data_IF_835756171085
#
_entry.id   IF_835756171085
#
_cell.length_a   1.000
_cell.length_b   1.000
_cell.length_c   1.000
_cell.angle_alpha   90.00
_cell.angle_beta   90.00
_cell.angle_gamma   90.00
#
_symmetry.space_group_name_H-M   'P 1'
#
loop_
_entity.id
_entity.type
_entity.pdbx_description
1 polymer ?
#
# COMPACT_ATOMS: atom_id res chain seq x y z
N UNK A 1 -13.10 84.12 13.30
CA UNK A 1 -14.45 83.07 13.29
C UNK A 1 -13.41 81.75 11.95
N UNK A 2 -13.11 80.79 12.95
CA UNK A 2 -12.53 79.57 12.25
C UNK A 2 -13.60 78.47 11.35
N UNK A 3 -13.19 78.31 10.11
CA UNK A 3 -13.70 77.43 9.78
C UNK A 3 -13.47 76.03 9.82
N UNK A 4 -14.18 75.03 10.06
CA UNK A 4 -14.11 73.68 10.23
C UNK A 4 -13.75 73.07 8.87
N UNK A 5 -12.52 71.88 8.41
CA UNK A 5 -12.81 71.14 7.14
C UNK A 5 -12.68 69.76 7.90
N UNK A 6 -14.16 69.44 7.33
CA UNK A 6 -13.89 67.81 8.05
C UNK A 6 -13.62 67.14 6.88
N UNK A 7 -12.79 65.87 6.91
CA UNK A 7 -11.91 65.68 5.84
C UNK A 7 -12.70 63.96 6.42
N UNK A 8 -13.99 63.36 5.18
CA UNK A 8 -14.11 62.22 5.40
C UNK A 8 -13.24 61.33 4.71
N UNK A 9 -12.51 60.36 5.45
CA UNK A 9 -11.58 59.33 5.09
C UNK A 9 -12.62 58.12 4.45
N UNK A 10 -12.33 57.56 2.98
CA UNK A 10 -13.26 56.62 2.68
C UNK A 10 -12.23 55.40 2.17
N UNK A 11 -12.69 54.38 3.15
CA UNK A 11 -12.27 52.96 4.06
C UNK A 11 -12.32 52.40 2.59
N UNK A 12 -11.38 52.06 1.53
CA UNK A 12 -11.23 51.57 0.69
C UNK A 12 -11.30 49.76 1.01
N UNK A 13 -11.91 49.17 1.36
CA UNK A 13 -12.09 47.47 1.52
C UNK A 13 -11.47 47.01 0.26
N UNK A 14 -10.17 46.41 0.62
CA UNK A 14 -9.35 46.06 -0.34
C UNK A 14 -10.20 44.49 -0.22
N UNK A 15 -11.32 43.80 -1.05
CA UNK A 15 -11.36 42.38 -1.26
C UNK A 15 -10.53 41.93 -2.10
N UNK A 16 -9.59 41.37 -0.80
CA UNK A 16 -8.87 40.38 -1.50
C UNK A 16 -9.54 39.02 -1.77
N UNK A 17 -9.73 38.45 -2.83
CA UNK A 17 -10.07 37.47 -3.56
C UNK A 17 -8.85 36.26 -3.45
N UNK A 18 -8.46 35.56 -2.13
CA UNK A 18 -7.55 34.68 -2.03
C UNK A 18 -8.86 33.70 -2.97
N UNK A 19 -7.63 33.17 -3.63
CA UNK A 19 -8.35 31.63 -4.88
C UNK A 19 -7.98 30.78 -3.63
N UNK A 20 -9.81 29.94 -3.16
CA UNK A 20 -9.44 28.95 -2.74
C UNK A 20 -9.63 28.08 -3.46
N UNK A 21 -8.17 27.43 -3.79
CA UNK A 21 -7.80 26.71 -4.41
C UNK A 21 -8.63 25.38 -4.20
N UNK A 22 -9.88 25.26 -4.24
CA UNK A 22 -10.90 23.82 -4.29
C UNK A 22 -10.16 22.91 -5.06
N UNK A 23 -9.23 22.04 -4.17
CA UNK A 23 -8.32 20.79 -4.48
C UNK A 23 -9.70 20.15 -4.07
N UNK A 24 -10.44 19.36 -5.25
CA UNK A 24 -11.34 18.99 -5.38
C UNK A 24 -10.99 17.39 -4.59
N UNK A 25 -12.08 16.74 -3.79
CA UNK A 25 -12.04 15.90 -2.60
C UNK A 25 -11.26 15.07 -3.90
N UNK A 26 -10.51 14.13 -2.44
CA UNK A 26 -9.84 12.80 -3.82
C UNK A 26 -11.19 11.89 -3.83
N UNK A 27 -11.10 11.30 -5.37
CA UNK A 27 -12.21 10.33 -5.87
C UNK A 27 -12.34 9.02 -4.71
N UNK A 28 -12.90 8.54 -4.07
CA UNK A 28 -12.77 7.55 -3.62
C UNK A 28 -14.27 6.51 -3.60
N UNK A 29 -14.45 6.75 -4.85
CA UNK A 29 -16.21 5.65 -5.12
C UNK A 29 -15.14 4.20 -6.02
N UNK A 30 -15.83 3.41 -6.66
CA UNK A 30 -15.36 2.82 -7.22
C UNK A 30 -15.22 3.16 -8.71
N UNK A 31 -14.32 2.60 -9.61
CA UNK A 31 -13.45 2.84 -10.95
C UNK A 31 -14.45 1.99 -11.50
N UNK A 32 -15.61 1.99 -13.04
CA UNK A 32 -16.14 1.69 -13.68
C UNK A 32 -14.97 0.99 -14.36
N UNK A 33 -14.83 -0.07 -14.59
CA UNK A 33 -14.57 -1.57 -15.33
C UNK A 33 -14.64 -2.60 -15.21
N UNK A 34 -14.49 -3.53 -15.98
CA UNK A 34 -15.18 -5.00 -16.34
C UNK A 34 -14.76 -5.69 -14.95
N UNK A 35 -15.09 -6.98 -15.15
CA UNK A 35 -15.20 -7.64 -13.83
C UNK A 35 -13.26 -8.21 -14.10
N UNK A 36 -13.20 -8.79 -15.19
CA UNK A 36 -11.76 -9.11 -15.51
C UNK A 36 -10.80 -7.67 -15.61
N UNK A 37 -11.02 -6.79 -15.68
CA UNK A 37 -10.16 -5.28 -15.13
C UNK A 37 -9.92 -5.79 -13.73
N UNK A 38 -10.87 -5.50 -12.97
CA UNK A 38 -10.92 -5.33 -12.08
C UNK A 38 -10.17 -6.43 -10.49
N UNK A 39 -10.31 -7.90 -11.36
CA UNK A 39 -9.62 -8.99 -10.87
C UNK A 39 -8.21 -8.94 -11.72
N UNK A 40 -7.88 -8.30 -12.26
CA UNK A 40 -6.38 -7.96 -12.77
C UNK A 40 -5.58 -7.07 -11.87
N UNK A 41 -6.31 -6.19 -11.59
CA UNK A 41 -5.56 -4.93 -10.24
C UNK A 41 -5.06 -5.58 -9.82
N UNK A 42 -5.68 -6.55 -8.75
CA UNK A 42 -4.66 -7.08 -7.50
C UNK A 42 -3.42 -7.44 -8.24
N UNK A 43 -3.04 -7.90 -9.09
CA UNK A 43 -2.06 -8.64 -9.47
C UNK A 43 -1.00 -7.50 -9.36
N UNK A 44 -0.98 -6.62 -9.15
CA UNK A 44 0.12 -4.88 -8.62
C UNK A 44 0.29 -5.15 -7.39
N UNK A 45 -0.15 -6.24 -6.19
CA UNK A 45 0.27 -6.42 -5.28
C UNK A 45 0.92 -8.19 -5.17
N UNK A 46 -0.12 -8.50 -5.52
CA UNK A 46 0.26 -10.06 -5.34
C UNK A 46 1.89 -10.01 -6.51
N UNK A 47 2.38 -9.21 -7.22
CA UNK A 47 3.81 -9.30 -7.35
C UNK A 47 4.29 -8.79 -6.28
N UNK A 48 4.40 -7.17 -5.82
CA UNK A 48 4.45 -7.03 -4.85
C UNK A 48 5.42 -7.61 -3.86
N UNK A 49 4.21 -8.53 -3.62
CA UNK A 49 4.20 -9.63 -2.12
C UNK A 49 5.22 -10.48 -2.75
N UNK A 50 4.81 -11.42 -3.72
CA UNK A 50 5.29 -12.35 -4.07
C UNK A 50 6.99 -11.89 -3.93
N UNK A 51 7.38 -11.26 -4.57
CA UNK A 51 8.87 -10.49 -4.66
C UNK A 51 9.42 -10.09 -3.26
N UNK A 52 8.82 -9.66 -2.20
CA UNK A 52 9.21 -9.86 -0.87
C UNK A 52 9.09 -10.22 0.12
N UNK A 53 7.88 -11.33 0.11
CA UNK A 53 8.38 -12.55 0.69
C UNK A 53 9.27 -13.71 0.35
N UNK A 54 9.36 -14.08 -0.83
CA UNK A 54 10.23 -14.59 -1.35
C UNK A 54 11.65 -14.31 -1.36
N UNK A 55 11.95 -13.16 -1.72
CA UNK A 55 12.92 -12.42 -1.63
C UNK A 55 13.74 -12.36 -0.17
N UNK A 56 12.43 -12.23 0.92
CA UNK A 56 13.23 -12.32 2.01
C UNK A 56 13.62 -13.30 2.92
N UNK A 57 12.52 -14.41 2.74
CA UNK A 57 12.86 -15.84 3.23
C UNK A 57 13.89 -16.18 2.05
N UNK A 58 14.18 -16.26 0.97
CA UNK A 58 15.36 -17.58 0.14
C UNK A 58 16.36 -16.39 -0.35
N UNK A 59 15.84 -15.59 -0.76
CA UNK A 59 17.35 -14.25 -1.13
C UNK A 59 16.82 -14.64 -2.68
N UNK A 60 15.47 -15.11 -3.56
CA UNK A 60 15.76 -14.71 -4.55
C UNK A 60 13.89 -14.54 -4.99
N UNK A 61 13.69 -13.53 -5.92
CA UNK A 61 12.45 -13.53 -6.21
C UNK A 61 11.86 -14.32 -7.06
N UNK A 62 10.86 -13.95 -7.43
CA UNK A 62 9.58 -14.61 -8.51
C UNK A 62 10.30 -15.19 -10.20
N UNK A 63 11.54 -14.44 -10.34
CA UNK A 63 12.07 -14.75 -11.74
C UNK A 63 12.87 -16.54 -11.64
N UNK A 64 13.01 -17.00 -10.09
CA UNK A 64 13.55 -17.91 -9.69
C UNK A 64 13.02 -19.17 -9.60
N UNK A 65 11.33 -18.80 -8.99
CA UNK A 65 10.38 -19.75 -8.80
C UNK A 65 9.53 -19.93 -10.00
N UNK A 66 9.31 -18.75 -10.29
CA UNK A 66 7.98 -19.04 -11.61
C UNK A 66 8.29 -17.98 -12.90
N UNK A 67 9.45 -18.09 -13.73
CA UNK A 67 9.51 -16.36 -14.41
C UNK A 67 8.85 -16.34 -15.37
N UNK A 68 7.93 -17.37 -16.05
CA UNK A 68 6.77 -16.55 -16.65
C UNK A 68 5.77 -15.87 -16.43
N UNK A 69 5.62 -15.92 -15.20
CA UNK A 69 4.32 -15.25 -14.54
C UNK A 69 4.84 -13.45 -14.95
N UNK A 70 6.28 -13.51 -14.48
CA UNK A 70 6.59 -11.80 -14.94
C UNK A 70 6.19 -11.54 -16.42
N UNK A 71 5.76 -11.96 -17.17
CA UNK A 71 4.77 -11.52 -18.51
C UNK A 71 6.28 -10.65 -19.38
N UNK A 72 7.41 -10.49 -18.85
CA UNK A 72 8.73 -9.62 -19.64
C UNK A 72 8.25 -8.18 -18.46
N UNK A 73 8.15 -8.58 -17.22
CA UNK A 73 8.01 -7.03 -16.69
C UNK A 73 9.34 -7.02 -15.66
N UNK A 74 10.39 -5.89 -15.83
CA UNK A 74 11.36 -6.16 -14.83
C UNK A 74 11.69 -6.63 -13.75
N UNK A 75 12.66 -7.34 -13.15
CA UNK A 75 12.91 -7.61 -11.56
C UNK A 75 12.86 -6.22 -10.54
N UNK A 76 12.32 -6.61 -9.23
CA UNK A 76 12.91 -5.78 -8.36
C UNK A 76 13.59 -4.83 -8.07
N UNK A 77 14.29 -3.46 -7.54
CA UNK A 77 15.17 -2.85 -6.91
C UNK A 77 15.41 -3.25 -5.59
N UNK A 78 16.33 -3.65 -5.13
CA UNK A 78 17.28 -3.92 -3.59
C UNK A 78 16.28 -4.53 -3.37
N UNK A 79 15.39 -5.64 -3.28
CA UNK A 79 14.94 -6.63 -2.92
C UNK A 79 16.26 -7.81 -2.31
N UNK A 80 16.21 -8.18 -0.51
CA UNK A 80 17.12 -8.66 -0.10
C UNK A 80 16.70 -9.78 1.13
N UNK A 81 17.75 -10.62 0.69
CA UNK A 81 17.41 -11.98 1.82
C UNK A 81 17.14 -11.02 3.36
N UNK A 82 16.43 -11.79 4.09
CA UNK A 82 16.31 -11.03 5.23
C UNK A 82 16.66 -11.80 6.65
N UNK A 83 17.47 -11.49 7.39
CA UNK A 83 18.19 -12.32 8.69
C UNK A 83 16.97 -12.51 9.65
N UNK A 84 16.49 -13.62 9.42
CA UNK A 84 14.97 -13.90 10.09
C UNK A 84 15.15 -14.87 10.82
N UNK A 85 14.52 -15.24 12.21
CA UNK A 85 14.80 -16.23 12.56
C UNK A 85 13.79 -17.80 12.00
N UNK A 86 14.51 -18.74 12.77
CA UNK A 86 13.97 -19.77 11.83
C UNK A 86 12.47 -20.06 11.57
N UNK A 87 11.57 -19.76 12.63
CA UNK A 87 10.40 -19.80 12.79
C UNK A 87 9.58 -18.93 11.72
N UNK A 88 9.84 -17.30 12.49
CA UNK A 88 9.44 -16.20 10.66
C UNK A 88 10.08 -16.81 9.80
N UNK A 89 11.11 -16.88 9.47
CA UNK A 89 11.58 -17.80 7.96
C UNK A 89 10.54 -18.55 7.07
N UNK A 90 10.37 -19.93 7.59
CA UNK A 90 9.67 -20.56 6.86
C UNK A 90 8.28 -19.71 7.03
N UNK A 91 7.23 -19.11 7.92
CA UNK A 91 6.31 -18.72 7.66
C UNK A 91 6.15 -17.66 6.54
N UNK A 92 7.22 -16.66 6.34
CA UNK A 92 7.37 -16.11 5.28
C UNK A 92 7.64 -16.78 3.85
N UNK A 93 8.29 -17.82 3.95
CA UNK A 93 8.67 -18.53 2.70
C UNK A 93 7.01 -19.08 2.24
N UNK A 94 5.96 -19.70 3.15
CA UNK A 94 4.93 -20.32 2.81
C UNK A 94 3.90 -18.81 1.99
N UNK A 95 3.95 -17.85 3.07
CA UNK A 95 3.44 -16.81 2.23
C UNK A 95 3.95 -16.42 0.82
N UNK A 96 5.31 -16.43 0.59
CA UNK A 96 6.02 -16.03 -0.93
C UNK A 96 5.25 -17.46 -1.84
N UNK A 97 5.09 -18.16 -1.37
CA UNK A 97 4.53 -19.27 -2.46
C UNK A 97 3.07 -19.33 -2.01
N UNK A 98 2.19 -18.84 -1.38
CA UNK A 98 0.54 -18.13 -1.78
C UNK A 98 0.77 -17.56 -2.51
N UNK A 99 1.43 -16.25 -2.15
CA UNK A 99 1.47 -15.36 -3.77
C UNK A 99 1.93 -15.87 -4.98
N UNK A 100 2.79 -16.56 -5.11
CA UNK A 100 2.94 -17.40 -6.59
C UNK A 100 1.53 -18.25 -6.76
N UNK A 101 0.55 -18.62 -5.70
CA UNK A 101 -0.45 -19.45 -5.97
C UNK A 101 -2.28 -18.31 -6.64
N UNK A 102 -1.64 -16.96 -5.87
CA UNK A 102 -2.72 -16.27 -6.22
C UNK A 102 -2.20 -15.56 -7.54
N UNK A 103 -0.92 -15.28 -8.10
CA UNK A 103 -0.69 -14.66 -9.80
C UNK A 103 -0.83 -16.06 -10.34
N UNK A 104 -0.72 -17.71 -9.93
CA UNK A 104 -1.60 -18.54 -11.12
C UNK A 104 -2.65 -18.16 -11.15
N UNK A 105 -3.42 -18.09 -9.66
CA UNK A 105 -5.02 -18.37 -10.34
C UNK A 105 -5.52 -17.14 -10.73
N UNK A 106 -4.93 -15.91 -10.58
CA UNK A 106 -5.74 -14.64 -11.16
C UNK A 106 -5.48 -15.08 -13.04
N UNK A 107 -3.97 -14.97 -12.69
CA UNK A 107 -3.62 -15.02 -14.80
C UNK A 107 -4.34 -16.33 -15.48
N UNK A 108 -4.47 -17.56 -14.99
CA UNK A 108 -5.79 -18.17 -15.45
C UNK A 108 -6.94 -17.79 -15.82
N UNK A 109 -7.51 -17.24 -14.41
CA UNK A 109 -8.68 -17.10 -14.59
C UNK A 109 -9.19 -15.56 -15.36
N UNK A 110 -8.39 -14.58 -15.80
CA UNK A 110 -8.70 -13.60 -16.13
C UNK A 110 -7.50 -13.04 -17.40
N UNK A 111 -6.31 -13.64 -17.23
CA UNK A 111 -5.30 -13.21 -17.98
C UNK A 111 -4.26 -12.62 -16.86
N UNK A 112 -2.86 -12.09 -17.52
CA UNK A 112 -1.54 -11.69 -16.47
C UNK A 112 -1.57 -10.47 -17.00
N UNK A 113 -1.08 -9.35 -16.01
CA UNK A 113 -0.18 -8.01 -16.03
C UNK A 113 1.04 -8.26 -16.48
N UNK A 114 2.09 -7.59 -17.30
CA UNK A 114 3.53 -7.54 -17.14
C UNK A 114 3.80 -7.18 -15.78
N UNK A 115 5.02 -7.62 -15.20
CA UNK A 115 5.26 -6.99 -13.81
C UNK A 115 5.49 -5.98 -13.44
N UNK A 116 4.82 -5.00 -12.80
CA UNK A 116 5.19 -3.66 -12.40
C UNK A 116 6.88 -4.00 -11.96
N UNK A 117 8.01 -2.58 -12.01
CA UNK A 117 8.74 -1.97 -11.37
C UNK A 117 8.46 -2.07 -10.23
N UNK A 118 9.18 -2.84 -9.19
CA UNK A 118 9.36 -2.37 -7.51
C UNK A 118 10.52 -1.96 -7.29
N UNK A 119 10.30 -1.31 -6.23
CA UNK A 119 11.10 -0.52 -5.54
C UNK A 119 11.26 -1.26 -4.08
N UNK A 120 12.02 -2.09 -3.72
CA UNK A 120 12.05 -2.67 -2.58
C UNK A 120 13.53 -2.61 -1.51
N UNK A 121 13.82 -1.81 -2.20
CA UNK A 121 15.44 -1.14 -1.32
C UNK A 121 15.22 -0.70 0.08
N UNK A 122 16.15 -1.09 1.28
CA UNK A 122 15.84 -0.49 2.35
C UNK A 122 16.15 0.79 2.62
N UNK A 123 16.20 1.66 1.03
CA UNK A 123 16.16 3.26 1.53
C UNK A 123 14.95 3.59 1.03
N UNK A 124 13.55 2.62 -0.02
CA UNK A 124 12.31 2.92 0.27
C UNK A 124 11.71 2.91 1.29
N UNK A 125 11.92 1.63 1.89
CA UNK A 125 10.91 1.53 3.35
C UNK A 125 11.72 2.83 4.39
N UNK A 126 12.66 2.70 4.44
CA UNK A 126 13.25 3.97 5.17
C UNK A 126 11.96 5.41 4.51
N UNK A 127 12.19 5.67 3.63
CA UNK A 127 11.25 6.79 3.31
C UNK A 127 9.67 6.49 3.97
N UNK A 128 9.28 5.32 3.48
CA UNK A 128 7.85 4.83 4.23
C UNK A 128 7.94 5.23 5.76
N UNK A 129 8.92 4.84 6.40
CA UNK A 129 8.74 4.58 8.28
C UNK A 129 8.95 5.96 8.51
N UNK A 130 9.94 6.72 7.81
CA UNK A 130 10.07 8.56 8.13
C UNK A 130 8.74 9.04 7.75
N UNK A 131 8.34 8.42 6.79
CA UNK A 131 6.75 9.31 7.20
C UNK A 131 5.90 9.11 7.95
N UNK A 132 5.77 7.59 8.11
CA UNK A 132 5.31 7.09 8.91
C UNK A 132 5.29 7.57 10.69
N UNK A 133 6.25 7.85 11.15
CA UNK A 133 6.86 8.22 12.47
C UNK A 133 6.51 10.12 12.41
N UNK A 134 6.71 10.64 10.77
CA UNK A 134 6.86 11.96 10.76
C UNK A 134 8.22 12.75 10.74
N UNK A 135 9.25 11.74 11.19
CA UNK A 135 10.69 12.59 11.24
C UNK A 135 11.49 10.88 10.56
N UNK A 136 13.08 11.49 10.11
CA UNK A 136 14.03 10.39 9.94
C UNK A 136 14.52 10.17 10.73
N UNK A 137 14.31 8.84 10.79
CA UNK A 137 14.77 8.04 11.02
C UNK A 137 16.68 7.74 11.60
N UNK A 138 17.15 7.81 12.29
CA UNK A 138 18.55 7.49 12.40
C UNK A 138 18.98 6.31 13.16
N UNK A 139 19.98 5.18 12.61
CA UNK A 139 19.98 5.07 11.24
C UNK A 139 18.38 4.69 10.61
N UNK A 140 18.37 4.91 9.03
CA UNK A 140 17.51 4.56 8.33
C UNK A 140 16.90 3.31 8.76
N UNK A 141 15.69 2.89 8.64
CA UNK A 141 15.06 1.66 8.49
C UNK A 141 15.30 0.70 7.27
N UNK A 142 15.52 -0.18 7.96
CA UNK A 142 16.22 -1.22 7.02
C UNK A 142 15.12 -2.85 7.45
N UNK A 143 14.42 -3.11 6.31
CA UNK A 143 13.38 -4.16 6.86
C UNK A 143 14.35 -5.39 6.64
N UNK A 144 15.47 -5.64 6.19
CA UNK A 144 16.00 -6.97 6.13
C UNK A 144 16.87 -7.07 6.88
N UNK A 145 17.05 -6.04 7.94
CA UNK A 145 17.88 -6.59 9.76
C UNK A 145 17.36 -7.34 10.12
N UNK A 146 16.58 -7.79 10.38
CA UNK A 146 15.79 -8.89 11.62
C UNK A 146 14.52 -9.01 11.28
N UNK A 147 13.87 -10.23 12.17
CA UNK A 147 12.64 -10.53 12.02
C UNK A 147 11.46 -9.29 12.44
N UNK A 148 12.15 -8.44 13.91
CA UNK A 148 10.67 -7.44 13.93
C UNK A 148 10.77 -6.16 13.11
N UNK A 149 11.51 -6.05 11.89
CA UNK A 149 11.90 -4.93 10.82
C UNK A 149 11.14 -5.79 9.76
N UNK A 150 11.51 -6.61 9.66
CA UNK A 150 10.92 -7.33 8.50
C UNK A 150 9.19 -7.50 8.87
N UNK A 151 8.83 -8.21 10.33
CA UNK A 151 7.23 -7.84 10.48
C UNK A 151 6.54 -6.82 10.56
N UNK A 152 7.30 -5.73 10.93
CA UNK A 152 6.52 -3.97 10.76
C UNK A 152 6.72 -3.94 9.00
N UNK A 153 7.19 -4.15 8.37
CA UNK A 153 7.35 -4.15 7.03
C UNK A 153 6.34 -4.80 5.76
N UNK A 154 6.37 -6.18 6.67
CA UNK A 154 5.39 -6.87 6.16
C UNK A 154 3.99 -6.46 6.56
N UNK A 155 4.10 -5.88 7.63
CA UNK A 155 2.52 -5.02 7.86
C UNK A 155 2.18 -3.42 7.25
N UNK A 156 3.05 -3.50 6.72
CA UNK A 156 3.09 -2.18 5.94
C UNK A 156 2.18 -2.64 4.66
N UNK A 157 2.49 -3.15 3.78
CA UNK A 157 2.56 -3.75 2.48
C UNK A 157 1.25 -4.66 2.40
N UNK A 158 1.10 -6.01 2.69
CA UNK A 158 -0.23 -7.40 2.45
C UNK A 158 -1.24 -6.76 3.01
N UNK A 159 -1.40 -6.14 3.89
CA UNK A 159 -2.91 -5.53 4.62
C UNK A 159 -3.47 -4.58 3.16
N UNK A 160 -2.51 -4.15 2.62
CA UNK A 160 -3.43 -3.47 1.08
C UNK A 160 -3.68 -4.12 0.34
N UNK A 161 -3.49 -5.43 0.12
CA UNK A 161 -4.45 -6.51 -0.78
C UNK A 161 -5.51 -7.02 -0.35
N UNK A 162 -5.33 -7.32 1.19
CA UNK A 162 -6.84 -7.89 1.88
C UNK A 162 -8.00 -6.72 1.81
N UNK A 163 -7.70 -5.31 1.78
CA UNK A 163 -9.29 -4.24 1.80
C UNK A 163 -9.20 -3.88 0.47
N UNK A 164 -8.58 -3.95 -0.54
CA UNK A 164 -8.44 -4.06 -1.81
C UNK A 164 -9.77 -5.19 -2.59
N UNK A 165 -9.54 -6.47 -2.25
CA UNK A 165 -10.14 -7.70 -2.31
C UNK A 165 -11.96 -7.77 -1.92
N UNK A 166 -11.98 -6.56 -0.18
CA UNK A 166 -12.96 -6.65 0.10
C UNK A 166 -13.53 -5.38 -0.67
N UNK A 167 -12.91 -4.13 -1.02
CA UNK A 167 -13.43 -3.29 -1.82
C UNK A 167 -13.97 -3.58 -3.07
N UNK A 168 -13.00 -4.84 -3.86
CA UNK A 168 -13.93 -5.64 -5.35
C UNK A 168 -14.54 -6.22 -5.24
N UNK A 169 -15.12 -6.97 -4.40
CA UNK A 169 -15.99 -7.92 -4.33
C UNK A 169 -17.42 -7.55 -4.60
N UNK A 170 -17.72 -6.17 -4.13
CA UNK A 170 -19.54 -5.56 -4.25
C UNK A 170 -19.40 -4.91 -6.01
N UNK A 171 -18.48 -5.19 -6.60
CA UNK A 171 -18.78 -4.62 -8.17
C UNK A 171 -18.25 -5.78 -8.67
N UNK A 172 -17.70 -6.50 -8.63
CA UNK A 172 -17.86 -8.22 -9.36
C UNK A 172 -19.56 -8.47 -9.83
N UNK A 173 -19.39 -8.83 -10.81
CA UNK A 173 -20.88 -9.28 -11.60
C UNK A 173 -21.29 -10.72 -11.76
N UNK A 174 -19.82 -11.42 -12.12
CA UNK A 174 -19.98 -12.65 -12.57
C UNK A 174 -19.37 -13.69 -10.95
N UNK A 175 -20.21 -14.58 -11.29
CA UNK A 175 -20.38 -15.94 -10.27
C UNK A 175 -18.70 -16.16 -9.93
N UNK A 176 -18.03 -16.79 -11.12
CA UNK A 176 -16.69 -16.99 -11.04
C UNK A 176 -15.66 -16.17 -10.57
N UNK A 177 -15.45 -15.12 -10.78
CA UNK A 177 -15.10 -13.37 -10.21
C UNK A 177 -15.06 -13.32 -8.78
N UNK A 178 -16.03 -13.59 -8.11
CA UNK A 178 -16.74 -13.50 -7.28
C UNK A 178 -15.98 -14.68 -6.34
N UNK A 179 -16.27 -15.86 -6.45
CA UNK A 179 -15.91 -16.90 -5.96
C UNK A 179 -13.95 -16.90 -5.76
N UNK A 180 -13.78 -16.50 -7.38
CA UNK A 180 -12.22 -16.37 -7.02
C UNK A 180 -11.85 -15.52 -6.18
N UNK A 181 -12.16 -14.22 -6.10
CA UNK A 181 -11.96 -12.62 -5.42
C UNK A 181 -12.09 -13.27 -3.71
N UNK A 182 -13.22 -13.96 -3.37
CA UNK A 182 -13.34 -13.97 -2.42
C UNK A 182 -12.56 -15.12 -1.62
N UNK A 183 -12.19 -16.42 -2.73
CA UNK A 183 -10.93 -17.77 -1.98
C UNK A 183 -9.97 -16.76 -1.52
N UNK A 184 -9.41 -15.91 -2.37
CA UNK A 184 -7.79 -15.20 -2.28
C UNK A 184 -8.08 -14.65 -1.25
N UNK A 185 -9.39 -13.51 -0.74
CA UNK A 185 -9.08 -12.90 0.46
C UNK A 185 -9.70 -13.68 1.71
N UNK A 186 -9.59 -14.73 1.47
CA UNK A 186 -9.32 -16.05 2.67
C UNK A 186 -7.85 -16.27 3.14
N UNK A 187 -7.51 -16.16 2.11
CA UNK A 187 -5.46 -16.42 2.65
C UNK A 187 -5.23 -15.32 3.05
N UNK A 188 -5.68 -14.13 2.48
CA UNK A 188 -4.98 -13.04 2.76
C UNK A 188 -5.10 -12.63 4.30
N UNK A 189 -6.52 -12.36 4.75
CA UNK A 189 -6.94 -13.20 5.67
C UNK A 189 -5.80 -13.47 7.23
N UNK A 190 -6.00 -14.92 6.49
CA UNK A 190 -4.72 -15.59 7.55
C UNK A 190 -3.34 -15.18 7.12
N UNK A 191 -2.67 -14.44 6.57
CA UNK A 191 -1.48 -14.20 6.31
C UNK A 191 -1.64 -12.68 7.30
N UNK A 192 -2.44 -11.98 6.91
CA UNK A 192 -2.54 -10.41 8.10
C UNK A 192 -2.98 -11.02 9.34
N UNK A 193 -3.45 -12.05 9.84
CA UNK A 193 -3.70 -12.46 11.28
C UNK A 193 -2.59 -13.34 12.15
N UNK A 194 -1.68 -14.03 11.30
CA UNK A 194 -0.42 -14.20 11.65
C UNK A 194 0.44 -13.20 11.90
N UNK A 195 1.05 -12.33 11.03
CA UNK A 195 1.54 -10.78 10.93
C UNK A 195 1.17 -10.36 12.24
N UNK A 196 -0.41 -10.01 12.67
CA UNK A 196 -0.47 -9.31 13.62
C UNK A 196 -0.23 -9.99 14.78
N UNK A 197 -0.64 -11.15 14.93
CA UNK A 197 -0.31 -11.86 16.30
C UNK A 197 1.09 -12.11 16.24
N UNK A 198 1.99 -12.33 15.55
CA UNK A 198 3.36 -12.10 15.79
C UNK A 198 4.17 -10.55 16.48
N UNK A 199 3.50 -9.88 15.48
CA UNK A 199 3.71 -8.01 16.60
C UNK A 199 3.20 -7.81 17.50
N UNK A 200 2.06 -8.77 17.68
CA UNK A 200 1.25 -8.24 19.15
C UNK A 200 2.31 -9.04 20.52
N UNK A 201 2.75 -10.18 20.40
CA UNK A 201 3.72 -10.79 20.97
C UNK A 201 4.76 -9.78 21.19
N UNK A 202 5.45 -8.99 20.77
CA UNK A 202 6.69 -8.50 20.47
C UNK A 202 5.86 -6.46 20.68
N UNK A 203 4.33 -6.58 21.14
CA UNK A 203 4.15 -4.95 21.12
C UNK A 203 4.93 -4.07 21.90
N UNK A 204 5.64 -4.37 22.80
CA UNK A 204 6.12 -3.40 24.24
C UNK A 204 7.80 -3.60 23.86
N UNK A 205 8.03 -4.42 22.88
CA UNK A 205 9.23 -4.65 22.62
C UNK A 205 9.67 -3.24 21.50
N UNK A 206 11.15 -2.71 21.84
CA UNK A 206 12.06 -1.33 21.54
C UNK A 206 12.45 -1.97 20.49
N UNK A 207 11.98 -1.11 19.05
CA UNK A 207 12.59 -1.58 17.62
C UNK A 207 13.86 -1.17 17.70
N UNK A 208 14.89 -1.71 18.29
CA UNK A 208 16.14 -0.71 18.22
C UNK A 208 17.02 -0.75 17.08
N UNK A 209 17.31 0.26 16.81
CA UNK A 209 17.86 1.48 17.95
C UNK A 209 16.84 2.51 18.60
N UNK A 210 15.58 2.36 17.70
CA UNK A 210 14.88 3.78 17.68
C UNK A 210 14.61 3.02 19.27
N UNK A 211 14.01 4.41 20.07
CA UNK A 211 12.96 4.62 21.25
C UNK A 211 11.51 4.58 20.72
N UNK A 212 11.30 3.57 20.26
CA UNK A 212 10.05 3.03 19.22
C UNK A 212 9.80 1.92 20.18
N UNK A 213 8.14 1.63 20.50
CA UNK A 213 7.73 0.29 20.65
C UNK A 213 7.05 -0.18 19.45
N UNK A 214 7.14 -1.74 19.25
CA UNK A 214 6.66 -2.42 17.96
C UNK A 214 5.23 -2.15 17.75
N UNK A 215 4.38 -1.85 18.91
CA UNK A 215 3.00 -1.33 18.67
C UNK A 215 2.61 0.36 18.44
N UNK A 216 3.86 1.33 18.90
CA UNK A 216 3.84 2.47 18.44
C UNK A 216 4.08 2.46 16.89
N UNK A 217 5.16 2.00 16.33
CA UNK A 217 5.70 1.61 14.97
C UNK A 217 3.92 0.98 14.07
N UNK A 218 3.48 0.17 14.75
CA UNK A 218 2.16 -0.09 14.14
C UNK A 218 1.22 0.42 13.95
N UNK A 219 1.04 1.10 14.90
CA UNK A 219 -0.24 2.62 14.92
C UNK A 219 0.58 3.55 13.94
N UNK A 220 1.67 3.91 14.21
CA UNK A 220 1.94 4.87 12.83
C UNK A 220 2.35 4.63 11.23
N UNK A 221 1.76 3.58 11.59
CA UNK A 221 2.13 2.41 9.72
C UNK A 221 0.48 2.68 9.40
N UNK A 222 -0.58 2.25 10.70
CA UNK A 222 -1.74 2.29 10.49
C UNK A 222 -2.34 4.43 9.94
N UNK A 223 -2.02 5.11 10.73
CA UNK A 223 -1.96 6.55 10.54
C UNK A 223 -2.22 6.57 9.25
N UNK A 224 -0.77 6.43 9.15
CA UNK A 224 -0.24 6.59 7.42
C UNK A 224 -1.04 6.18 6.33
N UNK A 225 -1.58 4.76 6.83
CA UNK A 225 -2.04 4.35 5.46
C UNK A 225 -3.42 4.79 5.59
N UNK A 226 -3.93 5.50 6.00
CA UNK A 226 -5.52 6.46 6.67
C UNK A 226 -4.92 7.49 5.91
N UNK A 227 -4.05 8.16 6.00
CA UNK A 227 -3.53 9.61 5.13
C UNK A 227 -3.41 9.30 4.36
N UNK A 228 -2.35 8.74 3.48
CA UNK A 228 -2.37 8.27 2.38
C UNK A 228 -3.47 7.77 1.54
N UNK A 229 -4.88 7.24 2.24
CA UNK A 229 -6.01 7.09 1.40
C UNK A 229 -6.79 8.22 0.39
N UNK A 230 -6.33 9.26 1.99
CA UNK A 230 -7.56 9.99 1.72
C UNK A 230 -8.82 10.31 1.77
N UNK A 231 -9.26 9.15 2.58
CA UNK A 231 -10.67 8.62 2.60
C UNK A 231 -11.31 8.31 3.46
N UNK A 232 -10.75 9.17 4.70
CA UNK A 232 -11.37 9.12 5.96
C UNK A 232 -10.16 8.35 6.76
N UNK A 233 -10.59 7.79 8.09
CA UNK A 233 -10.01 6.43 8.55
C UNK A 233 -11.01 5.31 8.81
N UNK A 234 -10.16 4.05 8.42
CA UNK A 234 -11.10 2.91 8.60
C UNK A 234 -10.98 1.86 9.34
N UNK A 235 -9.82 2.14 9.98
CA UNK A 235 -9.16 1.25 10.52
C UNK A 235 -9.71 0.41 11.98
N UNK A 236 -10.89 0.42 11.92
CA UNK A 236 -12.17 -0.04 13.15
C UNK A 236 -13.55 0.46 12.78
N UNK A 237 -14.08 -1.05 12.17
CA UNK A 237 -15.44 -0.90 11.84
C UNK A 237 -16.04 -1.57 13.42
N UNK A 238 -17.07 -0.87 13.80
CA UNK A 238 -17.88 -1.02 15.20
C UNK A 238 -18.47 -2.50 14.64
N UNK A 239 -18.64 -2.66 13.72
CA UNK A 239 -19.11 -4.37 12.84
C UNK A 239 -17.99 -5.38 13.04
N UNK A 240 -16.94 -4.98 13.58
CA UNK A 240 -15.80 -5.93 13.04
C UNK A 240 -15.61 -6.61 11.52
N UNK A 241 -15.94 -5.42 10.61
CA UNK A 241 -16.17 -6.53 9.17
C UNK A 241 -14.19 -5.88 8.88
N UNK A 242 -13.94 -5.67 7.96
CA UNK A 242 -12.91 -5.80 7.36
C UNK A 242 -13.26 -4.73 6.02
N UNK A 243 -12.22 -3.21 6.33
CA UNK A 243 -13.05 -2.42 5.69
C UNK A 243 -12.79 -2.21 4.48
N UNK A 244 -13.48 -1.72 3.20
CA UNK A 244 -12.87 -1.62 1.31
C UNK A 244 -11.80 -0.71 1.55
N UNK A 245 -11.06 -0.66 0.63
CA UNK A 245 -10.46 0.20 -0.22
C UNK A 245 -10.37 0.28 -1.64
N UNK A 246 -10.99 1.52 -2.62
CA UNK A 246 -11.18 1.44 -3.51
C UNK A 246 -9.74 1.32 -4.51
N UNK A 247 -9.64 0.85 -5.52
CA UNK A 247 -8.16 0.93 -6.60
C UNK A 247 -7.70 2.13 -6.52
N UNK A 248 -8.24 3.65 -6.41
CA UNK A 248 -7.37 4.35 -6.35
C UNK A 248 -6.74 4.78 -4.84
N UNK A 249 -7.66 4.82 -3.92
CA UNK A 249 -7.10 4.46 -2.23
C UNK A 249 -5.96 3.48 -2.60
N UNK A 250 -5.56 2.16 -3.10
CA UNK A 250 -4.78 1.14 -3.01
C UNK A 250 -3.29 2.10 -3.75
N UNK A 251 -3.70 2.58 -4.79
CA UNK A 251 -2.89 3.06 -5.58
C UNK A 251 -1.70 4.68 -4.86
N UNK A 252 -2.67 5.18 -4.29
CA UNK A 252 -2.17 6.56 -3.70
C UNK A 252 -1.11 6.04 -2.25
N UNK A 253 -1.55 4.58 -1.95
CA UNK A 253 -0.76 4.50 -0.35
C UNK A 253 0.10 3.50 -0.80
N UNK A 254 0.45 2.41 -1.95
CA UNK A 254 1.40 1.59 -2.59
C UNK A 254 2.33 3.06 -3.30
N UNK A 255 1.90 3.86 -3.97
CA UNK A 255 3.01 4.91 -4.23
C UNK A 255 3.74 6.03 -3.47
N UNK A 256 3.61 5.87 -2.11
CA UNK A 256 3.29 6.96 -0.88
C UNK A 256 3.36 8.31 -0.62
N UNK A 257 2.56 8.43 -2.20
CA UNK A 257 2.66 10.14 -2.20
C UNK A 257 1.13 10.76 -2.42
N UNK A 258 0.47 9.98 -2.11
CA UNK A 258 -0.81 9.97 -1.40
C UNK A 258 -1.67 10.78 -2.88
N UNK A 259 -1.40 10.17 -4.08
CA UNK A 259 -1.98 10.49 -5.17
C UNK A 259 -1.73 9.51 -6.14
N UNK A 260 -2.75 8.76 -6.75
CA UNK A 260 -3.10 8.04 -7.44
C UNK A 260 -2.31 8.08 -9.22
N UNK A 261 -2.45 9.07 -9.40
CA UNK A 261 -2.14 9.99 -11.08
C UNK A 261 -0.35 10.34 -10.74
N UNK A 262 0.70 10.08 -9.11
CA UNK A 262 1.71 10.18 -9.10
C UNK A 262 2.21 9.07 -8.24
N UNK A 263 2.97 7.84 -9.29
CA UNK A 263 4.02 7.11 -9.22
C UNK A 263 5.05 7.46 -8.17
N UNK A 264 5.15 6.48 -6.91
CA UNK A 264 6.68 6.54 -5.86
C UNK A 264 6.60 5.80 -5.37
N UNK A 265 7.49 5.51 -4.08
CA UNK A 265 7.22 4.35 -2.45
C UNK A 265 7.46 3.29 -3.50
N UNK A 266 6.79 2.21 -3.36
CA UNK A 266 7.31 0.79 -3.70
C UNK A 266 6.96 0.55 -5.49
N UNK A 267 6.40 1.60 -6.20
CA UNK A 267 5.85 1.52 -7.56
C UNK A 267 6.17 2.50 -8.22
N UNK A 268 7.78 2.75 -8.27
CA UNK A 268 8.29 4.19 -8.67
C UNK A 268 8.00 4.67 -10.53
N UNK A 269 7.36 3.64 -11.07
CA UNK A 269 6.92 3.89 -12.24
C UNK A 269 5.51 3.68 -12.53
N UNK A 270 4.67 3.29 -11.34
CA UNK A 270 3.34 3.08 -11.96
C UNK A 270 2.96 1.77 -11.48
N UNK A 271 1.51 1.18 -11.36
CA UNK A 271 1.11 0.06 -11.46
C UNK A 271 0.71 -0.11 -12.95
N UNK A 272 0.78 -1.60 -13.18
CA UNK A 272 -0.17 -2.56 -14.64
C UNK A 272 -1.50 -2.05 -14.74
N UNK A 273 -1.79 -2.95 -15.74
CA UNK A 273 -3.25 -3.14 -16.10
C UNK A 273 -4.10 -2.17 -16.25
N UNK A 274 -5.15 -2.18 -17.02
CA UNK A 274 -6.31 -0.85 -17.32
C UNK A 274 -6.48 -0.06 -16.47
N UNK A 275 -6.41 -0.42 -14.75
CA UNK A 275 -7.50 0.39 -13.85
C UNK A 275 -6.13 1.24 -13.82
N UNK A 276 -4.91 0.77 -13.28
CA UNK A 276 -3.62 1.46 -12.69
C UNK A 276 -3.33 2.67 -14.21
N UNK A 277 -3.17 2.18 -15.10
CA UNK A 277 -2.89 2.92 -15.88
C UNK A 277 -3.49 4.24 -16.42
N UNK A 278 -4.66 3.62 -16.74
CA UNK A 278 -6.08 5.04 -16.25
C UNK A 278 -5.79 6.13 -15.57
N UNK A 279 -5.14 5.96 -14.54
CA UNK A 279 -4.89 7.04 -13.91
C UNK A 279 -3.36 7.72 -13.99
N UNK A 280 -2.32 7.41 -14.43
CA UNK A 280 -1.15 7.79 -15.23
C UNK A 280 -1.52 8.66 -16.51
N UNK A 281 -1.98 8.03 -17.30
CA UNK A 281 -2.37 8.77 -18.73
C UNK A 281 -3.20 10.16 -18.21
N UNK A 282 -3.83 10.33 -17.01
CA UNK A 282 -4.33 11.88 -16.85
C UNK A 282 -3.32 12.64 -15.75
N UNK A 283 -2.30 12.24 -15.51
CA UNK A 283 -1.21 12.73 -15.01
C UNK A 283 -0.33 13.97 -15.83
#
# INVERSE_FOLDING_TARGET
MASLYFFSALLLTVLVSVPINVSGSAYCGPVEATDKDLVQFPLNLEFLEAEFFLSGALGHGLDAIEPDFAGGGPPPIGAQKANLDPVTRKIIEEFGYQEVGHLRAIITAVGGIPRPLYDLSPEAFAQLFDKAVGYKLNPPFNPYSNTVNYLLASYAIPYVGLVGYVGTIPYLTTYSSRALVASLLGVESGQDAVIRTLLYEKAHEKVMPYNITVAEFTNAISFLRNKLAMCGVRDEDTNSRSYARTQPQILRIVYGTGSEYKPGGFLPRGGNGKIARSFLDKA
#
